data_IF_349102407569
#
_entry.id   IF_349102407569
#
_cell.length_a   1.000
_cell.length_b   1.000
_cell.length_c   1.000
_cell.angle_alpha   90.00
_cell.angle_beta   90.00
_cell.angle_gamma   90.00
#
_symmetry.space_group_name_H-M   'P 1'
#
loop_
_entity.id
_entity.type
_entity.pdbx_description
1 polymer ?
#
# COMPACT_ATOMS: atom_id res chain seq x y z
N UNK A 1 15.94 16.44 -13.37
CA UNK A 1 14.07 15.61 -13.66
C UNK A 1 12.92 16.42 -13.02
N UNK A 2 12.22 16.99 -13.47
CA UNK A 2 11.26 17.51 -13.43
C UNK A 2 10.15 16.48 -12.49
N UNK A 3 9.70 16.49 -11.89
CA UNK A 3 9.19 15.34 -10.73
C UNK A 3 7.55 16.35 -11.21
N UNK A 4 6.92 15.88 -12.06
CA UNK A 4 5.19 16.27 -12.21
C UNK A 4 4.69 15.23 -11.03
N UNK A 5 4.17 16.28 -10.27
CA UNK A 5 3.11 15.59 -9.37
C UNK A 5 1.83 15.45 -10.34
N UNK A 6 1.26 14.68 -9.79
CA UNK A 6 -0.09 14.11 -10.71
C UNK A 6 -1.11 14.52 -9.35
N UNK A 7 -1.66 15.36 -9.33
CA UNK A 7 -2.84 15.68 -8.72
C UNK A 7 -4.48 15.72 -9.36
N UNK A 8 -4.69 15.09 -10.63
CA UNK A 8 -5.38 13.94 -10.94
C UNK A 8 -6.59 13.59 -9.73
N UNK A 9 -6.14 12.78 -8.94
CA UNK A 9 -6.22 11.78 -8.48
C UNK A 9 -7.21 12.62 -7.31
N UNK A 10 -6.60 13.74 -6.70
CA UNK A 10 -7.13 15.17 -5.62
C UNK A 10 -8.20 15.38 -6.32
N UNK A 11 -8.35 15.71 -7.48
CA UNK A 11 -9.46 16.34 -8.10
C UNK A 11 -10.60 15.85 -8.37
N UNK A 12 -10.32 13.89 -9.23
CA UNK A 12 -11.16 13.28 -9.32
C UNK A 12 -11.70 12.32 -7.61
N UNK A 13 -10.88 12.60 -6.65
CA UNK A 13 -11.72 12.50 -5.25
C UNK A 13 -12.56 13.59 -4.90
N UNK A 14 -12.53 15.04 -5.16
CA UNK A 14 -13.41 15.77 -4.75
C UNK A 14 -14.94 15.76 -5.97
N UNK A 15 -14.22 15.78 -7.08
CA UNK A 15 -15.43 15.63 -8.16
C UNK A 15 -16.53 14.41 -7.28
N UNK A 16 -15.90 12.91 -7.49
CA UNK A 16 -16.15 12.08 -6.60
C UNK A 16 -17.73 12.16 -5.34
N UNK A 17 -17.05 13.25 -5.07
CA UNK A 17 -17.70 13.25 -3.36
C UNK A 17 -18.82 14.48 -4.08
N UNK A 18 -18.72 15.23 -5.01
CA UNK A 18 -19.78 15.85 -5.51
C UNK A 18 -21.00 15.05 -6.27
N UNK A 19 -20.60 14.28 -7.37
CA UNK A 19 -21.13 13.42 -7.64
C UNK A 19 -22.16 12.13 -7.03
N UNK A 20 -21.81 11.73 -5.52
CA UNK A 20 -22.23 11.15 -5.13
C UNK A 20 -23.50 11.70 -4.23
N UNK A 21 -23.04 13.46 -3.62
CA UNK A 21 -24.05 13.94 -3.31
C UNK A 21 -25.40 14.43 -4.26
N UNK A 22 -25.22 14.76 -5.64
CA UNK A 22 -26.18 14.86 -6.65
C UNK A 22 -27.22 13.66 -6.78
N UNK A 23 -26.14 12.73 -6.94
CA UNK A 23 -26.97 11.15 -7.09
C UNK A 23 -27.86 10.80 -5.80
N UNK A 24 -27.29 11.05 -4.70
CA UNK A 24 -27.98 10.24 -3.45
C UNK A 24 -28.75 11.14 -2.69
N UNK A 25 -28.44 12.90 -2.90
CA UNK A 25 -29.13 13.56 -2.20
C UNK A 25 -28.89 13.56 -0.48
N UNK A 26 -27.62 12.59 -0.71
CA UNK A 26 -27.28 11.80 1.29
C UNK A 26 -26.05 12.60 0.57
N UNK A 27 -25.73 12.94 2.03
CA UNK A 27 -24.25 13.42 2.39
C UNK A 27 -23.96 15.06 2.97
N UNK A 28 -23.13 15.08 2.93
CA UNK A 28 -23.09 16.27 4.63
C UNK A 28 -23.11 17.52 4.28
N UNK A 29 -23.20 17.42 2.91
CA UNK A 29 -23.40 19.13 1.84
C UNK A 29 -24.65 19.85 2.39
N UNK A 30 -24.27 20.66 3.05
CA UNK A 30 -25.47 21.88 2.79
C UNK A 30 -25.22 22.80 2.17
N UNK A 31 -26.37 22.39 1.19
CA UNK A 31 -26.97 23.69 0.15
C UNK A 31 -26.84 24.75 0.63
N UNK A 32 -28.14 24.80 1.60
CA UNK A 32 -28.52 26.15 2.19
C UNK A 32 -27.45 27.29 2.22
N UNK A 33 -25.87 26.58 3.11
CA UNK A 33 -24.53 27.52 3.85
C UNK A 33 -23.72 27.50 2.51
N UNK A 34 -23.60 26.64 1.53
CA UNK A 34 -23.13 26.73 0.11
C UNK A 34 -23.59 28.03 -0.73
N UNK A 35 -24.93 27.44 -0.88
CA UNK A 35 -25.41 28.83 -1.68
C UNK A 35 -25.25 30.03 -0.98
N UNK A 36 -25.32 30.42 0.18
CA UNK A 36 -25.35 31.49 0.74
C UNK A 36 -24.15 32.03 0.68
N UNK A 37 -23.10 31.27 0.99
CA UNK A 37 -21.38 31.34 0.86
C UNK A 37 -20.87 31.68 -0.86
N UNK A 38 -21.23 31.13 -1.10
CA UNK A 38 -21.20 31.25 -2.66
C UNK A 38 -22.03 32.73 -3.60
N UNK A 39 -23.19 32.81 -3.15
CA UNK A 39 -23.64 33.92 -4.27
C UNK A 39 -24.53 35.18 -3.48
N UNK A 40 -23.52 35.09 -2.06
CA UNK A 40 -23.51 36.49 -1.75
C UNK A 40 -24.80 36.79 -1.02
N UNK A 41 -25.97 35.47 -0.70
CA UNK A 41 -27.69 35.80 -0.67
C UNK A 41 -27.21 36.55 0.97
N UNK A 42 -28.27 37.63 1.08
CA UNK A 42 -27.92 38.03 2.54
C UNK A 42 -28.80 36.82 3.34
N UNK A 43 -27.75 36.56 4.81
CA UNK A 43 -27.86 35.85 5.72
C UNK A 43 -28.14 36.74 6.73
N UNK A 44 -28.17 36.73 8.42
CA UNK A 44 -28.01 37.54 9.49
C UNK A 44 -26.48 37.75 9.39
N UNK A 45 -26.61 39.54 9.37
CA UNK A 45 -25.32 40.39 9.87
C UNK A 45 -25.84 41.21 10.71
N UNK A 46 -25.04 40.53 12.20
CA UNK A 46 -25.22 41.44 13.43
C UNK A 46 -23.65 40.98 14.04
N UNK A 47 -23.78 41.51 15.21
CA UNK A 47 -22.66 41.04 16.11
C UNK A 47 -22.85 40.87 17.47
N UNK A 48 -22.04 40.08 17.90
CA UNK A 48 -22.12 39.51 19.20
C UNK A 48 -21.35 39.82 20.03
N UNK A 49 -21.46 40.02 21.93
CA UNK A 49 -20.01 40.24 22.31
C UNK A 49 -19.32 38.95 22.57
N UNK A 50 -18.20 38.87 22.78
CA UNK A 50 -17.01 37.50 22.56
C UNK A 50 -16.90 37.25 23.88
N UNK A 51 -16.99 36.00 24.17
CA UNK A 51 -16.76 36.20 25.89
C UNK A 51 -15.19 35.94 26.08
N UNK A 52 -14.20 36.15 25.17
CA UNK A 52 -13.13 36.06 25.36
C UNK A 52 -12.29 37.62 25.76
N UNK A 53 -11.45 38.01 26.54
CA UNK A 53 -10.71 39.03 26.55
C UNK A 53 -10.06 40.03 25.40
N UNK A 54 -10.38 41.48 25.07
CA UNK A 54 -9.71 42.15 24.12
C UNK A 54 -8.53 42.60 24.04
N UNK A 55 -7.83 42.28 25.18
CA UNK A 55 -6.60 43.00 25.86
C UNK A 55 -5.36 42.11 24.47
N UNK A 56 -5.65 41.26 23.53
CA UNK A 56 -4.95 41.02 22.80
C UNK A 56 -5.00 40.91 21.54
N UNK A 57 -6.28 42.21 21.17
CA UNK A 57 -6.70 42.06 20.09
C UNK A 57 -7.00 43.59 19.58
N UNK A 58 -6.49 44.46 18.56
CA UNK A 58 -6.82 45.69 18.09
C UNK A 58 -8.19 45.87 17.55
N UNK A 59 -9.10 46.99 17.19
CA UNK A 59 -10.02 47.48 17.07
C UNK A 59 -10.77 46.71 15.72
N UNK A 60 -10.04 46.54 14.90
CA UNK A 60 -10.30 45.88 13.76
C UNK A 60 -10.27 44.54 14.03
N UNK A 61 -9.87 43.80 14.49
CA UNK A 61 -9.68 42.45 15.35
C UNK A 61 -10.79 42.43 16.38
N UNK A 62 -11.02 42.87 17.09
CA UNK A 62 -12.00 42.70 18.12
C UNK A 62 -13.35 42.64 17.65
N UNK A 63 -13.33 43.92 16.48
CA UNK A 63 -14.81 43.80 15.74
C UNK A 63 -14.92 42.59 14.65
N UNK A 64 -13.88 41.98 13.96
CA UNK A 64 -13.91 40.98 12.99
C UNK A 64 -14.37 39.45 14.02
N UNK A 65 -14.09 39.59 15.20
CA UNK A 65 -14.58 38.47 16.25
C UNK A 65 -16.40 38.45 16.79
N UNK A 66 -16.49 40.06 17.18
CA UNK A 66 -17.68 40.05 17.61
C UNK A 66 -18.73 40.01 16.17
N UNK A 67 -18.43 40.29 14.49
CA UNK A 67 -19.07 39.89 14.05
C UNK A 67 -19.28 39.07 13.42
N UNK A 68 -17.79 37.79 13.44
CA UNK A 68 -18.07 36.14 12.82
C UNK A 68 -19.47 35.65 14.12
N UNK A 69 -19.25 36.26 15.11
CA UNK A 69 -20.28 35.42 16.42
C UNK A 69 -21.32 35.80 15.73
N UNK A 70 -21.91 37.04 15.26
CA UNK A 70 -23.38 37.55 15.23
C UNK A 70 -23.74 36.88 13.94
N UNK A 71 -22.86 36.78 13.06
CA UNK A 71 -23.29 36.57 11.34
C UNK A 71 -22.98 35.47 11.23
N UNK A 72 -24.07 34.87 10.26
CA UNK A 72 -24.13 33.72 9.05
C UNK A 72 -22.70 33.49 8.48
N UNK A 73 -22.32 34.95 7.74
CA UNK A 73 -21.23 34.70 6.58
C UNK A 73 -20.34 35.63 6.88
N UNK A 74 -19.19 35.50 7.06
CA UNK A 74 -17.84 36.31 7.28
C UNK A 74 -16.52 36.46 6.34
N UNK A 75 -16.49 37.32 6.23
CA UNK A 75 -15.27 37.45 4.77
C UNK A 75 -14.43 38.64 5.84
N UNK A 76 -13.41 37.54 6.54
CA UNK A 76 -11.91 38.78 7.23
C UNK A 76 -11.17 39.30 5.63
N UNK A 77 -10.65 40.08 5.81
CA UNK A 77 -9.83 40.57 4.96
C UNK A 77 -8.85 40.67 6.19
N UNK A 78 -7.24 40.75 5.66
CA UNK A 78 -6.27 41.21 5.99
C UNK A 78 -4.57 40.85 5.36
N UNK A 79 -4.02 41.77 5.04
CA UNK A 79 -3.10 41.86 4.21
C UNK A 79 -1.86 40.85 5.04
N UNK A 80 -1.19 40.48 4.57
CA UNK A 80 0.05 40.01 5.58
C UNK A 80 0.92 40.91 6.57
N UNK A 81 1.05 40.28 8.08
CA UNK A 81 1.70 41.07 8.88
C UNK A 81 0.16 41.48 10.00
N UNK A 82 -1.15 41.66 9.38
CA UNK A 82 -1.77 42.04 10.24
C UNK A 82 -2.61 41.40 11.04
N UNK A 83 -1.88 40.08 11.37
CA UNK A 83 -2.44 38.79 12.64
C UNK A 83 -3.31 38.35 12.00
N UNK A 84 -3.98 38.00 11.02
CA UNK A 84 -5.30 37.63 10.85
C UNK A 84 -5.28 36.35 11.51
N UNK A 85 -4.64 35.40 11.42
CA UNK A 85 -3.73 33.87 12.04
C UNK A 85 -4.24 34.38 13.28
N UNK A 86 -3.75 35.19 13.96
CA UNK A 86 -4.28 35.54 15.91
C UNK A 86 -5.44 36.24 15.86
N UNK A 87 -6.18 36.86 14.56
CA UNK A 87 -7.46 36.91 14.93
C UNK A 87 -8.50 36.01 14.97
N UNK A 88 -8.43 35.35 13.85
CA UNK A 88 -8.76 33.33 13.57
C UNK A 88 -8.94 32.48 14.39
N UNK A 89 -8.08 32.33 15.15
CA UNK A 89 -7.53 31.82 16.58
C UNK A 89 -8.61 32.10 17.67
N UNK A 90 -8.90 33.17 17.59
CA UNK A 90 -9.54 34.16 18.84
C UNK A 90 -10.96 33.94 18.13
N UNK A 91 -11.56 34.11 17.23
CA UNK A 91 -12.58 33.79 16.57
C UNK A 91 -13.03 32.04 17.08
N UNK A 92 -12.30 31.27 16.45
CA UNK A 92 -12.36 29.72 17.10
C UNK A 92 -12.31 29.92 18.24
N UNK A 93 -11.75 30.71 19.39
CA UNK A 93 -11.56 30.29 20.97
C UNK A 93 -13.24 31.03 21.38
N UNK A 94 -13.62 32.24 20.36
CA UNK A 94 -14.85 32.13 21.01
C UNK A 94 -15.87 31.26 21.08
N UNK A 95 -16.20 30.69 19.78
CA UNK A 95 -17.13 29.83 19.76
C UNK A 95 -17.04 28.31 20.63
N UNK A 96 -15.76 28.18 20.70
CA UNK A 96 -15.38 26.94 21.73
C UNK A 96 -15.16 27.38 23.06
N UNK A 97 -15.81 28.39 23.55
CA UNK A 97 -16.33 28.73 24.82
C UNK A 97 -17.94 28.28 24.56
N UNK A 98 -18.13 28.79 23.58
CA UNK A 98 -19.66 28.99 23.36
C UNK A 98 -19.99 27.43 23.29
N UNK A 99 -18.91 26.31 23.24
CA UNK A 99 -19.41 25.01 23.01
C UNK A 99 -20.54 25.23 21.46
N UNK A 100 -19.80 25.76 20.97
CA UNK A 100 -19.77 25.18 18.88
C UNK A 100 -19.32 24.36 18.58
N UNK A 101 -19.02 23.72 17.89
CA UNK A 101 -18.31 22.40 17.22
C UNK A 101 -17.92 23.33 15.73
N UNK A 102 -16.57 23.28 15.68
CA UNK A 102 -15.51 24.27 14.74
C UNK A 102 -15.11 23.31 13.88
N UNK A 103 -14.85 23.95 12.37
CA UNK A 103 -13.89 22.98 11.46
C UNK A 103 -12.69 24.05 10.95
N UNK A 104 -11.63 23.95 11.25
CA UNK A 104 -10.59 25.15 10.83
C UNK A 104 -10.18 23.98 9.79
N UNK A 105 -10.06 25.16 8.45
CA UNK A 105 -9.46 24.25 7.17
C UNK A 105 -8.84 25.27 6.39
N UNK A 106 -7.41 25.11 6.29
CA UNK A 106 -6.30 25.64 5.35
C UNK A 106 -6.00 24.90 4.29
N UNK A 107 -5.12 26.17 3.16
CA UNK A 107 -4.79 25.59 2.23
C UNK A 107 -3.33 24.81 2.77
N UNK A 108 -2.76 25.07 3.56
CA UNK A 108 -1.38 24.14 4.24
C UNK A 108 -1.05 23.76 5.86
N UNK A 109 -1.04 23.04 5.57
CA UNK A 109 -0.60 22.10 7.24
C UNK A 109 0.04 22.94 8.39
N UNK A 110 1.31 24.18 7.88
CA UNK A 110 1.98 25.43 8.46
C UNK A 110 0.56 26.03 9.12
N UNK A 111 0.07 26.63 8.29
CA UNK A 111 -1.33 27.23 8.48
C UNK A 111 -1.96 26.71 9.61
N UNK A 112 -2.80 25.31 9.43
CA UNK A 112 -3.32 25.02 10.48
C UNK A 112 -2.51 24.79 11.73
N UNK A 113 -1.63 24.28 12.04
CA UNK A 113 -0.72 24.26 12.99
C UNK A 113 -0.66 25.69 13.91
N UNK A 114 -0.02 26.21 12.77
CA UNK A 114 -0.17 27.56 13.86
C UNK A 114 -1.30 28.45 14.23
N UNK A 115 -2.63 28.25 13.69
CA UNK A 115 -3.66 27.66 14.96
C UNK A 115 -4.21 27.05 15.75
N UNK A 116 -3.80 26.01 15.42
CA UNK A 116 -4.08 24.84 16.59
C UNK A 116 -2.68 25.65 17.67
N UNK A 117 -1.52 25.47 17.24
CA UNK A 117 -0.50 25.76 18.67
C UNK A 117 -1.28 26.74 19.26
N UNK A 118 -1.60 27.98 18.29
CA UNK A 118 -2.26 28.98 19.60
C UNK A 118 -3.43 28.94 20.41
N UNK A 119 -4.69 27.87 20.30
CA UNK A 119 -5.20 27.42 20.76
C UNK A 119 -4.91 26.41 22.06
N UNK A 120 -4.13 26.10 21.38
CA UNK A 120 -2.81 24.92 23.06
C UNK A 120 -2.08 25.91 23.91
N UNK A 121 -1.58 26.72 23.29
CA UNK A 121 -1.31 27.68 24.10
C UNK A 121 -2.04 29.10 25.05
N UNK A 122 -3.27 28.31 24.84
CA UNK A 122 -4.45 29.49 25.95
C UNK A 122 -5.13 28.01 26.44
N UNK A 123 -5.46 27.01 26.02
CA UNK A 123 -6.63 25.97 26.62
C UNK A 123 -5.38 24.66 27.34
N UNK A 124 -4.53 24.63 27.02
CA UNK A 124 -3.69 23.40 27.60
C UNK A 124 -3.47 23.92 29.17
N UNK A 125 -3.88 22.71 30.15
CA UNK A 125 -3.83 23.36 31.62
C UNK A 125 -5.16 24.23 32.05
N UNK A 126 -5.76 24.84 31.37
CA UNK A 126 -6.51 25.38 31.78
C UNK A 126 -8.03 25.07 31.34
N UNK A 127 -8.15 24.12 30.45
CA UNK A 127 -9.52 23.56 30.31
C UNK A 127 -9.27 21.83 30.11
N UNK A 128 -9.75 21.34 30.91
CA UNK A 128 -9.90 19.78 31.00
C UNK A 128 -10.50 19.21 29.84
N UNK A 129 -11.09 19.90 29.24
CA UNK A 129 -11.81 19.12 27.82
C UNK A 129 -10.64 19.20 27.01
N UNK A 130 -9.80 19.88 26.86
CA UNK A 130 -8.16 19.77 26.01
C UNK A 130 -7.63 18.64 25.94
N UNK A 131 -7.67 17.95 27.24
CA UNK A 131 -6.85 16.90 27.61
C UNK A 131 -8.11 15.98 27.27
N UNK A 132 -8.89 15.98 26.72
CA UNK A 132 -9.80 14.85 26.63
C UNK A 132 -9.74 15.15 24.91
N UNK A 133 -9.22 16.22 24.30
CA UNK A 133 -9.33 15.43 23.06
C UNK A 133 -10.29 16.83 21.96
N UNK A 134 -10.99 17.58 22.73
CA UNK A 134 -11.55 18.76 22.22
C UNK A 134 -11.48 19.49 21.44
N UNK A 135 -9.86 19.56 21.17
CA UNK A 135 -9.29 20.35 19.93
C UNK A 135 -8.00 19.57 19.37
N UNK A 136 -8.83 19.02 18.52
CA UNK A 136 -8.06 18.29 17.53
C UNK A 136 -7.57 18.09 16.05
N UNK A 137 -6.26 17.91 15.59
CA UNK A 137 -4.99 18.00 14.11
C UNK A 137 -5.68 16.86 13.53
N UNK A 138 -6.15 16.76 12.42
CA UNK A 138 -6.66 15.91 11.39
C UNK A 138 -5.36 15.82 10.73
N UNK A 139 -4.75 14.81 10.35
CA UNK A 139 -3.37 14.27 9.74
C UNK A 139 -1.98 15.08 10.46
N UNK A 140 -1.01 15.42 9.45
CA UNK A 140 0.51 15.32 9.90
C UNK A 140 0.79 16.78 10.59
N UNK A 141 1.47 16.89 11.34
CA UNK A 141 1.72 18.27 12.08
C UNK A 141 3.13 18.50 11.43
N UNK A 142 3.39 19.73 11.00
CA UNK A 142 4.60 19.77 10.21
C UNK A 142 5.63 20.97 11.70
N UNK A 143 4.63 21.81 12.46
CA UNK A 143 5.35 22.47 13.26
C UNK A 143 5.76 21.26 14.64
N UNK A 144 7.02 21.86 13.95
CA UNK A 144 7.81 21.26 15.89
C UNK A 144 7.65 21.53 16.79
N UNK A 145 7.09 22.78 17.29
CA UNK A 145 6.69 23.47 18.43
C UNK A 145 5.35 23.15 19.34
N UNK A 146 4.27 22.78 18.28
CA UNK A 146 2.96 22.03 18.23
C UNK A 146 3.51 20.51 18.67
N UNK A 147 4.10 19.91 17.58
CA UNK A 147 4.48 18.37 17.68
C UNK A 147 4.86 18.06 19.21
N UNK A 148 6.18 18.88 19.66
CA UNK A 148 6.81 18.47 21.14
C UNK A 148 5.86 19.26 22.12
N UNK A 149 4.98 20.47 22.42
CA UNK A 149 4.12 20.79 23.22
C UNK A 149 2.82 20.16 23.34
N UNK A 150 2.20 19.87 22.60
CA UNK A 150 0.80 19.26 22.27
C UNK A 150 0.33 17.89 21.41
N UNK A 151 1.23 17.38 21.14
CA UNK A 151 1.18 16.51 19.82
C UNK A 151 0.33 15.65 20.30
N UNK A 152 0.36 15.03 21.83
CA UNK A 152 -0.23 14.43 22.48
C UNK A 152 -1.64 14.57 22.77
N UNK A 153 -1.97 15.51 22.42
CA UNK A 153 -2.90 16.22 22.92
C UNK A 153 -4.16 15.86 21.40
N UNK A 154 -3.34 16.94 20.42
CA UNK A 154 -4.08 17.49 19.46
C UNK A 154 -4.05 16.58 18.26
N UNK A 155 -3.04 15.85 17.79
CA UNK A 155 -3.08 14.93 17.06
C UNK A 155 -3.46 13.66 17.38
N UNK A 156 -4.70 13.56 16.47
CA UNK A 156 -5.66 12.49 16.15
C UNK A 156 -5.61 11.31 16.37
N UNK A 157 -4.37 10.61 15.82
CA UNK A 157 -4.10 9.44 16.42
C UNK A 157 -3.31 8.78 18.00
N UNK A 158 -2.36 10.23 17.97
CA UNK A 158 -2.05 10.35 19.43
C UNK A 158 -2.88 10.39 20.27
N UNK A 159 -3.90 11.01 20.53
CA UNK A 159 -5.23 11.35 21.60
C UNK A 159 -6.10 9.90 21.52
N UNK A 160 -5.88 9.18 20.52
CA UNK A 160 -6.79 8.12 20.64
C UNK A 160 -5.82 7.13 21.72
N UNK A 161 -4.32 6.89 20.92
CA UNK A 161 -3.54 6.35 21.42
C UNK A 161 -3.57 6.64 23.01
N UNK A 162 -3.39 7.99 23.34
CA UNK A 162 -2.86 8.19 24.91
C UNK A 162 -4.50 7.77 25.56
N UNK A 163 -5.81 8.16 25.10
CA UNK A 163 -7.15 7.97 25.98
C UNK A 163 -7.48 6.53 25.52
N UNK A 164 -6.68 5.32 24.33
CA UNK A 164 -6.87 3.95 24.85
C UNK A 164 -5.05 3.51 25.59
N UNK A 165 -4.97 4.15 26.46
CA UNK A 165 -3.35 3.68 27.07
C UNK A 165 -3.19 2.19 27.60
N UNK A 166 -4.26 1.74 28.18
CA UNK A 166 -4.53 0.20 28.80
C UNK A 166 -4.77 -0.49 27.58
N UNK A 167 -5.15 -0.51 26.40
CA UNK A 167 -5.30 -1.38 25.50
C UNK A 167 -4.40 -0.96 24.47
N UNK A 168 -3.36 -0.34 24.27
CA UNK A 168 -2.08 0.03 23.56
C UNK A 168 -0.87 -0.74 24.25
N UNK A 169 -0.95 -0.94 25.86
CA UNK A 169 -0.21 -1.41 26.85
C UNK A 169 -0.58 -3.24 26.57
N UNK A 170 -1.86 -3.48 26.42
CA UNK A 170 -2.23 -4.98 26.11
C UNK A 170 -1.81 -5.10 24.77
N UNK A 171 -1.94 -4.44 23.84
CA UNK A 171 -1.37 -4.78 22.26
C UNK A 171 0.35 -5.31 22.52
N UNK A 172 1.14 -4.18 23.05
CA UNK A 172 2.35 -4.10 23.58
C UNK A 172 2.60 -5.61 23.57
N UNK A 173 2.03 -6.12 25.00
CA UNK A 173 2.24 -7.19 25.42
C UNK A 173 2.01 -8.50 24.96
N UNK A 174 0.78 -8.88 23.76
CA UNK A 174 0.67 -9.53 23.06
C UNK A 174 1.60 -9.23 21.61
N UNK A 175 2.32 -8.32 21.03
CA UNK A 175 3.35 -8.58 20.03
C UNK A 175 4.58 -8.86 20.52
N UNK A 176 4.87 -8.64 21.94
CA UNK A 176 5.95 -9.43 22.55
C UNK A 176 5.93 -11.15 22.23
N UNK A 177 4.45 -11.36 23.03
CA UNK A 177 4.58 -12.52 22.73
C UNK A 177 4.98 -13.58 21.61
N UNK A 178 4.26 -12.97 20.40
CA UNK A 178 4.35 -13.33 19.16
C UNK A 178 5.45 -13.30 18.57
N UNK A 179 6.63 -12.31 18.65
CA UNK A 179 7.39 -12.04 18.53
C UNK A 179 8.41 -12.93 18.95
N UNK A 180 8.14 -13.14 20.06
CA UNK A 180 9.10 -14.66 21.33
C UNK A 180 8.76 -16.10 20.64
N UNK A 181 7.43 -15.81 20.59
CA UNK A 181 6.80 -17.39 19.53
C UNK A 181 7.53 -17.45 18.09
N UNK A 182 7.51 -16.73 17.58
CA UNK A 182 8.09 -16.37 15.98
C UNK A 182 9.57 -16.68 15.88
N UNK A 183 10.36 -16.55 17.30
CA UNK A 183 11.83 -16.22 17.17
C UNK A 183 11.88 -18.48 17.80
N UNK A 184 11.00 -18.87 18.72
CA UNK A 184 11.28 -20.06 18.70
C UNK A 184 10.46 -21.04 17.64
N UNK A 185 9.65 -20.42 16.81
CA UNK A 185 9.32 -21.08 15.81
C UNK A 185 10.47 -21.06 14.57
N UNK A 186 10.91 -20.41 14.31
CA UNK A 186 12.28 -19.99 13.58
C UNK A 186 13.53 -21.77 12.98
N UNK A 187 14.07 -22.07 14.23
CA UNK A 187 14.91 -23.09 14.57
C UNK A 187 14.10 -23.90 13.54
N UNK A 188 12.91 -24.43 14.26
CA UNK A 188 12.14 -25.68 13.67
C UNK A 188 11.56 -25.33 11.87
N UNK A 189 11.15 -24.24 11.86
CA UNK A 189 11.15 -24.31 10.00
C UNK A 189 12.44 -24.46 9.27
N UNK A 190 13.73 -23.50 9.76
CA UNK A 190 15.47 -24.05 8.96
C UNK A 190 15.07 -25.62 8.79
N UNK A 191 15.02 -25.96 9.99
CA UNK A 191 15.19 -27.70 9.95
C UNK A 191 14.33 -28.32 8.74
N UNK A 192 12.60 -27.56 8.67
CA UNK A 192 11.72 -28.15 7.97
C UNK A 192 12.52 -28.03 6.49
N UNK A 193 12.40 -26.52 6.27
CA UNK A 193 12.98 -26.61 4.95
C UNK A 193 14.60 -27.16 4.58
N UNK A 194 15.66 -27.86 5.59
CA UNK A 194 16.38 -28.70 5.15
C UNK A 194 15.87 -30.04 5.03
N UNK A 195 15.20 -30.71 5.90
CA UNK A 195 14.45 -31.67 5.39
C UNK A 195 13.99 -31.57 3.35
N UNK A 196 13.34 -30.64 3.39
CA UNK A 196 12.41 -30.49 1.88
C UNK A 196 13.77 -30.44 0.64
N UNK A 197 14.65 -29.99 1.09
CA UNK A 197 15.86 -29.33 0.49
C UNK A 197 16.16 -30.60 -0.04
N UNK A 198 16.56 -31.56 1.39
CA UNK A 198 17.10 -32.97 0.88
C UNK A 198 16.54 -33.58 0.08
N UNK A 199 15.11 -33.79 0.26
CA UNK A 199 14.39 -34.65 -0.20
C UNK A 199 14.87 -34.26 -2.24
N UNK A 200 14.36 -32.69 -2.49
CA UNK A 200 14.56 -32.32 -3.38
C UNK A 200 16.09 -32.98 -4.31
N UNK A 201 17.33 -32.81 -3.51
CA UNK A 201 18.50 -32.95 -3.92
C UNK A 201 18.48 -34.18 -4.15
N UNK A 202 18.03 -35.32 -3.72
CA UNK A 202 18.07 -36.32 -4.10
C UNK A 202 17.02 -37.03 -4.80
N UNK A 203 16.33 -36.47 -5.11
CA UNK A 203 15.68 -36.78 -6.47
C UNK A 203 16.43 -35.86 -7.77
N UNK A 204 16.69 -35.16 -7.57
CA UNK A 204 17.91 -34.60 -8.92
C UNK A 204 19.05 -35.43 -9.02
N UNK A 205 19.05 -35.80 -8.08
CA UNK A 205 20.13 -37.06 -7.74
C UNK A 205 19.90 -38.42 -8.52
N UNK A 206 19.31 -38.86 -8.43
CA UNK A 206 18.69 -39.89 -8.52
C UNK A 206 18.45 -39.56 -10.34
N UNK A 207 17.79 -38.83 -10.63
CA UNK A 207 17.23 -38.19 -12.00
C UNK A 207 18.85 -38.38 -12.71
N UNK A 208 19.98 -37.83 -12.37
CA UNK A 208 20.97 -37.60 -12.91
C UNK A 208 21.96 -39.30 -13.14
N UNK A 209 21.61 -39.55 -12.35
CA UNK A 209 22.35 -41.37 -12.00
C UNK A 209 21.60 -42.23 -12.99
N UNK A 210 19.98 -41.68 -13.38
CA UNK A 210 19.42 -42.83 -14.14
C UNK A 210 20.30 -42.15 -15.61
N UNK A 211 20.28 -40.64 -15.97
CA UNK A 211 20.78 -40.81 -17.14
C UNK A 211 21.54 -41.46 -17.82
N UNK A 212 22.68 -40.77 -16.50
CA UNK A 212 24.53 -41.71 -17.12
C UNK A 212 24.29 -43.08 -16.96
N UNK A 213 23.43 -43.91 -16.47
CA UNK A 213 23.29 -45.47 -16.76
C UNK A 213 22.98 -45.51 -18.22
N UNK A 214 21.94 -44.97 -18.13
CA UNK A 214 21.20 -45.01 -19.62
C UNK A 214 22.35 -44.85 -20.80
N UNK A 215 23.24 -43.17 -20.60
CA UNK A 215 24.00 -43.38 -21.55
C UNK A 215 25.17 -44.44 -21.89
N UNK A 216 25.70 -44.78 -20.39
CA UNK A 216 26.96 -45.80 -20.43
C UNK A 216 25.91 -47.31 -21.00
N UNK A 217 25.02 -47.53 -20.71
CA UNK A 217 24.30 -48.76 -21.11
C UNK A 217 24.00 -48.93 -22.93
N UNK A 218 23.89 -46.98 -23.30
CA UNK A 218 24.03 -47.30 -24.64
C UNK A 218 25.27 -47.55 -25.13
N UNK A 219 26.69 -47.28 -24.90
CA UNK A 219 27.39 -47.07 -24.70
C UNK A 219 28.17 -48.42 -24.89
N UNK A 220 27.62 -49.40 -24.13
CA UNK A 220 28.35 -51.13 -24.40
C UNK A 220 27.61 -51.84 -25.20
N UNK A 221 26.19 -51.38 -25.77
CA UNK A 221 25.39 -51.91 -26.76
C UNK A 221 26.34 -51.34 -28.28
N UNK A 222 26.18 -50.04 -27.97
CA UNK A 222 26.60 -49.24 -29.68
C UNK A 222 27.37 -50.00 -30.38
N UNK A 223 28.39 -50.96 -29.74
CA UNK A 223 28.73 -51.62 -31.24
C UNK A 223 28.27 -53.24 -32.04
N UNK A 224 27.60 -53.38 -31.13
CA UNK A 224 26.55 -54.40 -31.02
C UNK A 224 25.60 -53.89 -32.37
N UNK A 225 25.17 -52.84 -31.93
CA UNK A 225 23.60 -52.37 -32.59
C UNK A 225 24.29 -51.54 -34.43
N UNK A 226 25.64 -51.37 -34.07
CA UNK A 226 26.39 -50.79 -35.61
C UNK A 226 26.22 -52.23 -35.71
N UNK A 227 27.29 -53.22 -35.55
CA UNK A 227 27.38 -54.70 -36.59
C UNK A 227 25.86 -55.29 -36.85
N UNK A 228 24.79 -54.98 -36.38
CA UNK A 228 23.56 -55.85 -36.65
C UNK A 228 23.21 -54.76 -37.99
N UNK A 229 23.39 -53.15 -37.65
CA UNK A 229 22.94 -52.15 -38.95
C UNK A 229 23.72 -52.68 -40.14
N UNK A 230 25.20 -53.00 -40.10
CA UNK A 230 25.82 -53.13 -40.89
C UNK A 230 25.75 -54.37 -41.60
N UNK A 231 25.33 -55.90 -41.05
CA UNK A 231 24.79 -57.28 -41.00
C UNK A 231 23.95 -56.50 -42.45
N UNK A 232 22.89 -56.42 -42.26
CA UNK A 232 21.50 -55.89 -42.40
C UNK A 232 21.64 -54.69 -43.90
N UNK A 233 22.93 -53.76 -43.98
CA UNK A 233 23.34 -52.95 -45.02
C UNK A 233 24.09 -54.41 -46.20
N UNK A 234 24.58 -55.30 -45.75
CA UNK A 234 24.95 -56.28 -46.69
C UNK A 234 24.11 -57.00 -47.26
N UNK A 235 23.01 -57.21 -46.44
CA UNK A 235 21.80 -57.96 -46.79
C UNK A 235 21.12 -57.42 -48.18
N UNK A 236 21.07 -56.24 -47.83
CA UNK A 236 19.83 -55.65 -48.73
C UNK A 236 21.43 -55.05 -50.14
N UNK A 237 22.11 -54.73 -49.76
CA UNK A 237 23.26 -54.82 -51.03
C UNK A 237 23.20 -55.86 -52.11
N UNK A 238 23.45 -57.44 -51.39
CA UNK A 238 22.77 -58.69 -51.73
C UNK A 238 21.66 -59.03 -52.67
N UNK A 239 20.58 -58.54 -51.29
CA UNK A 239 19.58 -58.49 -52.39
C UNK A 239 19.23 -57.05 -53.78
N UNK A 240 19.97 -56.37 -53.61
CA UNK A 240 20.02 -55.83 -54.90
C UNK A 240 21.15 -56.16 -56.18
N UNK A 241 22.17 -56.72 -55.77
CA UNK A 241 22.78 -57.59 -56.80
C UNK A 241 22.09 -58.39 -57.57
N UNK A 242 21.02 -59.75 -56.46
CA UNK A 242 20.64 -60.75 -57.31
C UNK A 242 18.95 -60.12 -58.19
N UNK A 243 18.77 -58.64 -57.82
CA UNK A 243 17.57 -58.31 -58.75
C UNK A 243 18.86 -57.78 -59.76
N UNK A 244 19.77 -57.14 -59.87
CA UNK A 244 20.32 -56.84 -61.47
C UNK A 244 20.35 -57.96 -62.36
N UNK A 245 21.13 -59.59 -61.47
CA UNK A 245 21.17 -60.41 -62.35
C UNK A 245 20.04 -60.97 -62.84
N UNK A 246 18.97 -60.93 -62.40
CA UNK A 246 17.61 -61.32 -62.42
C UNK A 246 16.93 -61.38 -64.24
N UNK A 247 16.35 -62.12 -64.92
CA UNK A 247 15.74 -61.98 -66.04
C UNK A 247 14.13 -61.22 -65.58
N UNK A 248 13.84 -60.80 -66.86
CA UNK A 248 12.48 -59.74 -67.01
C UNK A 248 11.40 -60.04 -66.04
N UNK A 249 11.01 -61.65 -66.01
CA UNK A 249 10.00 -61.79 -65.00
C UNK A 249 10.26 -62.08 -63.65
N UNK A 250 11.90 -62.29 -63.47
CA UNK A 250 12.43 -62.65 -62.21
C UNK A 250 12.09 -60.83 -61.65
N UNK A 251 12.43 -59.91 -62.44
CA UNK A 251 12.32 -58.54 -61.98
C UNK A 251 10.94 -58.16 -60.89
N UNK A 252 9.88 -58.68 -61.84
CA UNK A 252 8.15 -58.37 -61.58
C UNK A 252 8.16 -58.83 -60.37
N UNK A 253 8.71 -59.93 -60.08
CA UNK A 253 8.72 -60.48 -58.37
C UNK A 253 9.14 -60.36 -57.45
N UNK A 254 10.35 -59.60 -57.70
CA UNK A 254 11.29 -58.82 -56.37
C UNK A 254 10.91 -57.59 -55.87
N UNK A 255 11.70 -57.27 -55.34
CA UNK A 255 11.36 -55.61 -54.32
C UNK A 255 12.44 -54.69 -55.04
N UNK A 256 11.69 -53.63 -55.38
CA UNK A 256 12.52 -52.53 -56.31
C UNK A 256 13.72 -52.66 -55.10
N UNK A 257 14.55 -52.17 -56.32
CA UNK A 257 16.04 -51.77 -55.90
C UNK A 257 15.45 -50.47 -54.95
N UNK A 258 15.03 -49.00 -55.00
CA UNK A 258 14.53 -48.20 -54.71
C UNK A 258 14.00 -47.96 -53.34
N UNK A 259 13.47 -49.11 -52.73
CA UNK A 259 13.01 -49.33 -51.49
C UNK A 259 14.05 -49.97 -50.75
N UNK A 260 15.23 -50.84 -51.48
CA UNK A 260 16.29 -51.65 -50.73
C UNK A 260 17.59 -50.52 -50.63
N UNK A 261 17.56 -49.10 -51.56
CA UNK A 261 18.67 -47.97 -51.21
C UNK A 261 17.52 -47.43 -50.10
N UNK A 262 16.99 -47.23 -50.03
CA UNK A 262 15.92 -46.25 -48.82
C UNK A 262 15.95 -46.97 -47.06
N UNK A 263 16.29 -48.04 -47.15
CA UNK A 263 16.35 -49.01 -46.26
C UNK A 263 17.49 -49.37 -45.67
N UNK A 264 18.86 -48.79 -46.42
CA UNK A 264 19.81 -48.75 -46.69
C UNK A 264 20.50 -47.78 -45.91
N UNK A 265 19.79 -46.10 -46.87
CA UNK A 265 19.88 -44.69 -45.93
C UNK A 265 19.55 -44.84 -45.04
N UNK A 266 18.87 -45.28 -44.54
CA UNK A 266 18.08 -45.42 -43.17
C UNK A 266 18.80 -45.85 -41.88
N UNK A 267 19.75 -47.06 -42.60
CA UNK A 267 20.33 -47.77 -41.69
C UNK A 267 21.56 -47.32 -41.59
N UNK A 268 22.01 -46.39 -42.65
CA UNK A 268 23.20 -46.09 -42.16
C UNK A 268 23.30 -44.56 -41.90
N UNK A 269 21.89 -43.97 -41.69
CA UNK A 269 21.54 -42.98 -40.78
C UNK A 269 21.40 -43.37 -39.32
N UNK A 270 20.74 -44.26 -38.82
CA UNK A 270 21.08 -44.80 -37.66
C UNK A 270 23.04 -45.12 -37.15
N UNK A 271 23.78 -45.45 -38.02
CA UNK A 271 25.29 -45.59 -37.77
C UNK A 271 25.50 -44.26 -37.44
N UNK A 272 25.12 -43.44 -38.24
CA UNK A 272 25.71 -42.23 -37.94
C UNK A 272 25.55 -41.71 -36.87
N UNK A 273 24.16 -41.57 -36.10
CA UNK A 273 23.56 -41.24 -35.14
C UNK A 273 24.19 -41.84 -33.86
N UNK A 274 24.34 -43.12 -33.52
CA UNK A 274 25.21 -44.11 -33.16
C UNK A 274 26.45 -43.98 -33.00
N UNK A 275 27.07 -43.36 -34.00
CA UNK A 275 28.58 -42.98 -33.96
C UNK A 275 28.77 -41.23 -33.32
N UNK A 276 27.83 -40.69 -33.56
CA UNK A 276 27.88 -39.31 -33.00
C UNK A 276 27.25 -39.38 -31.50
N UNK A 277 26.75 -39.92 -30.71
CA UNK A 277 26.57 -40.26 -29.33
C UNK A 277 27.83 -41.17 -28.94
N UNK A 278 28.68 -41.92 -29.51
CA UNK A 278 29.36 -42.59 -29.09
C UNK A 278 30.98 -41.73 -28.99
N UNK A 279 30.88 -40.59 -29.66
CA UNK A 279 31.57 -39.73 -29.57
C UNK A 279 31.54 -38.25 -28.20
N UNK A 280 30.38 -37.97 -28.61
CA UNK A 280 29.36 -36.85 -26.98
C UNK A 280 29.22 -37.50 -25.77
N UNK A 281 28.65 -38.51 -25.81
CA UNK A 281 28.31 -39.21 -23.96
C UNK A 281 29.50 -39.70 -23.34
N UNK A 282 30.24 -39.52 -23.63
CA UNK A 282 31.88 -40.02 -22.80
C UNK A 282 32.15 -38.16 -22.21
N UNK A 283 31.25 -37.39 -22.83
CA UNK A 283 32.19 -35.89 -22.56
C UNK A 283 30.65 -35.59 -21.21
N UNK A 284 29.68 -35.89 -21.79
CA UNK A 284 28.33 -35.46 -21.32
C UNK A 284 28.39 -36.36 -19.67
N UNK A 285 28.74 -37.75 -19.81
CA UNK A 285 28.73 -38.70 -18.74
C UNK A 285 29.60 -37.91 -17.46
N UNK A 286 31.05 -37.28 -18.08
CA UNK A 286 31.82 -36.46 -17.13
C UNK A 286 31.15 -35.32 -16.84
N UNK A 287 30.26 -34.62 -17.38
CA UNK A 287 29.71 -33.18 -17.21
C UNK A 287 28.64 -33.57 -15.62
N UNK A 288 27.73 -35.16 -16.01
CA UNK A 288 27.00 -35.58 -14.73
C UNK A 288 27.65 -35.89 -14.06
N UNK A 289 28.72 -36.50 -13.86
CA UNK A 289 29.40 -36.78 -12.87
C UNK A 289 29.77 -35.97 -11.67
N UNK A 290 30.50 -34.70 -12.25
CA UNK A 290 30.61 -33.86 -11.73
C UNK A 290 29.47 -32.86 -10.99
N UNK A 291 28.26 -33.10 -11.24
CA UNK A 291 26.87 -32.79 -11.13
C UNK A 291 26.23 -33.47 -9.90
N UNK A 292 26.83 -34.81 -10.34
CA UNK A 292 26.22 -35.87 -9.58
C UNK A 292 27.22 -35.89 -8.30
N UNK A 293 28.63 -35.13 -7.92
CA UNK A 293 29.35 -35.06 -6.85
C UNK A 293 28.88 -33.60 -6.06
N UNK A 294 28.62 -32.98 -7.15
CA UNK A 294 28.30 -31.20 -6.32
C UNK A 294 27.40 -31.52 -5.70
N UNK A 295 25.78 -32.24 -6.16
CA UNK A 295 24.72 -32.84 -5.54
C UNK A 295 24.97 -33.17 -4.15
N UNK A 296 25.33 -34.45 -4.65
CA UNK A 296 25.85 -35.17 -3.11
C UNK A 296 27.16 -34.59 -2.01
N UNK A 297 27.45 -33.67 -2.21
CA UNK A 297 28.25 -32.81 -1.59
C UNK A 297 27.10 -32.02 -0.66
N UNK A 298 26.30 -30.90 -1.04
CA UNK A 298 25.00 -30.44 -0.81
C UNK A 298 24.16 -30.81 0.23
N UNK A 299 23.66 -32.91 -0.52
CA UNK A 299 23.21 -33.00 0.46
C UNK A 299 23.76 -33.61 1.57
N UNK A 300 25.18 -33.91 1.53
CA UNK A 300 25.69 -34.11 2.64
C UNK A 300 25.84 -33.13 3.94
N UNK A 301 25.80 -31.74 3.29
CA UNK A 301 25.91 -30.60 4.02
C UNK A 301 24.23 -30.28 4.87
N UNK A 302 23.70 -30.50 3.80
CA UNK A 302 22.30 -30.33 4.52
C UNK A 302 21.71 -31.60 5.26
N UNK A 303 21.99 -32.69 4.89
CA UNK A 303 21.72 -33.72 6.63
C UNK A 303 22.43 -33.36 7.57
N UNK A 304 23.50 -32.56 7.94
CA UNK A 304 23.90 -32.18 8.95
C UNK A 304 23.09 -31.75 10.18
N UNK A 305 21.85 -30.91 8.99
CA UNK A 305 21.02 -30.08 9.88
C UNK A 305 20.06 -30.79 10.41
N UNK A 306 19.79 -31.88 9.96
CA UNK A 306 18.83 -32.64 10.46
C UNK A 306 19.14 -34.06 11.24
N UNK A 307 20.38 -34.12 11.23
CA UNK A 307 20.59 -35.14 12.10
C UNK A 307 19.74 -35.28 13.18
N UNK A 308 19.22 -36.17 13.74
CA UNK A 308 19.15 -36.95 15.18
C UNK A 308 17.44 -36.02 14.66
N UNK A 309 16.75 -35.33 14.04
CA UNK A 309 15.65 -34.51 13.50
C UNK A 309 14.61 -35.68 13.03
N UNK A 310 13.40 -35.55 13.25
CA UNK A 310 12.17 -35.89 12.80
C UNK A 310 11.11 -34.98 12.50
N UNK A 311 10.66 -35.08 10.53
CA UNK A 311 10.23 -34.18 10.04
C UNK A 311 8.73 -33.96 10.56
N UNK A 312 8.23 -34.86 11.09
CA UNK A 312 6.87 -34.97 11.21
C UNK A 312 6.57 -34.16 12.62
N UNK A 313 7.69 -34.53 13.97
CA UNK A 313 7.64 -33.65 15.05
C UNK A 313 8.21 -31.89 15.11
N UNK A 314 9.35 -31.73 13.82
CA UNK A 314 9.30 -30.32 13.39
C UNK A 314 8.49 -29.84 13.30
N UNK A 315 7.49 -30.10 12.45
CA UNK A 315 5.92 -29.60 11.41
C UNK A 315 5.04 -29.50 12.62
N UNK A 316 4.91 -30.33 13.25
CA UNK A 316 3.89 -30.51 14.33
C UNK A 316 4.24 -28.84 15.28
N UNK A 317 5.44 -28.88 15.72
CA UNK A 317 5.90 -27.94 16.80
C UNK A 317 5.91 -26.75 15.79
N UNK A 318 6.55 -26.65 14.58
CA UNK A 318 5.97 -25.19 13.79
C UNK A 318 4.63 -24.95 13.57
N UNK A 319 3.94 -26.05 13.61
CA UNK A 319 2.56 -25.44 13.16
C UNK A 319 1.54 -24.98 14.79
N UNK A 320 1.95 -25.69 15.41
CA UNK A 320 1.89 -25.22 16.99
C UNK A 320 2.25 -24.29 16.98
N UNK A 321 3.25 -23.26 17.19
CA UNK A 321 3.63 -22.28 17.03
C UNK A 321 3.21 -21.07 16.18
N UNK A 322 2.73 -21.63 15.01
CA UNK A 322 1.86 -20.49 13.89
C UNK A 322 0.57 -20.23 14.16
N UNK A 323 0.09 -21.86 14.86
CA UNK A 323 -1.45 -21.37 15.42
C UNK A 323 -1.91 -21.06 16.25
N UNK A 324 -1.07 -20.56 17.86
CA UNK A 324 -0.86 -19.69 18.32
C UNK A 324 -0.57 -18.44 18.44
N UNK A 325 0.37 -17.94 17.07
CA UNK A 325 0.60 -16.55 16.60
C UNK A 325 -0.50 -16.23 15.74
N UNK A 326 -1.07 -16.79 15.42
CA UNK A 326 -2.71 -16.51 14.32
C UNK A 326 -3.31 -15.69 16.07
N UNK A 327 -3.73 -16.92 17.02
CA UNK A 327 -4.64 -16.62 17.68
C UNK A 327 -4.02 -15.49 18.12
N UNK A 328 -2.85 -15.02 18.69
CA UNK A 328 -2.75 -13.64 19.45
C UNK A 328 -2.52 -12.44 17.76
N UNK A 329 -2.28 -12.43 16.37
CA UNK A 329 -2.71 -11.73 15.88
C UNK A 329 -4.22 -11.32 15.81
N UNK A 330 -5.29 -12.13 15.63
CA UNK A 330 -6.72 -12.42 15.93
C UNK A 330 -6.96 -10.70 17.26
N UNK A 331 -6.23 -11.40 18.30
CA UNK A 331 -6.13 -10.41 19.43
C UNK A 331 -5.36 -9.22 19.31
N UNK A 332 -4.79 -9.12 18.72
CA UNK A 332 -4.26 -7.73 18.13
C UNK A 332 -5.03 -6.88 17.23
N UNK A 333 -6.05 -8.01 16.42
CA UNK A 333 -6.85 -6.96 15.09
C UNK A 333 -7.95 -6.28 16.25
N UNK A 334 -8.56 -6.77 17.03
CA UNK A 334 -9.90 -7.23 17.90
C UNK A 334 -9.35 -5.74 18.65
N UNK A 335 -7.64 -5.55 19.33
CA UNK A 335 -7.67 -4.54 19.95
C UNK A 335 -7.80 -3.20 19.16
N UNK A 336 -7.02 -3.17 17.85
CA UNK A 336 -6.91 -2.51 16.89
C UNK A 336 -8.02 -1.55 16.70
N UNK A 337 -9.10 -2.58 16.77
CA UNK A 337 -10.76 -2.46 16.17
C UNK A 337 -11.17 -1.68 17.40
N UNK A 338 -11.29 -2.14 18.71
CA UNK A 338 -11.47 -0.84 19.60
C UNK A 338 -10.91 0.28 20.14
N UNK A 339 -9.22 0.86 19.45
CA UNK A 339 -8.75 1.53 19.36
C UNK A 339 -9.20 2.48 18.40
N UNK A 340 -9.82 2.05 16.92
CA UNK A 340 -10.58 2.91 15.92
C UNK A 340 -11.87 3.15 16.99
N UNK A 341 -12.69 2.62 16.99
CA UNK A 341 -13.40 2.95 17.58
C UNK A 341 -13.65 4.28 19.19
N UNK A 342 -12.69 3.98 19.66
CA UNK A 342 -12.03 5.39 20.38
C UNK A 342 -11.75 6.29 19.39
N UNK A 343 -10.92 6.39 18.56
CA UNK A 343 -10.75 7.77 17.43
C UNK A 343 -11.49 8.11 16.69
N UNK A 344 -12.87 7.40 16.63
CA UNK A 344 -14.07 7.72 16.05
C UNK A 344 -14.94 8.53 16.93
N UNK A 345 -14.69 8.28 18.11
CA UNK A 345 -15.83 8.66 19.50
C UNK A 345 -15.14 10.12 19.85
N UNK A 346 -13.73 10.39 20.11
CA UNK A 346 -12.86 11.59 19.82
C UNK A 346 -13.00 12.18 18.96
N UNK A 347 -12.76 12.09 17.75
CA UNK A 347 -13.18 12.63 16.71
C UNK A 347 -14.64 13.50 16.73
N UNK A 348 -15.87 12.24 17.07
CA UNK A 348 -17.32 12.75 17.03
C UNK A 348 -17.20 13.56 18.37
N UNK A 349 -16.57 13.63 19.37
CA UNK A 349 -17.11 14.62 19.97
C UNK A 349 -15.81 15.60 20.21
N UNK A 350 -15.03 16.06 19.66
CA UNK A 350 -14.51 17.27 19.87
C UNK A 350 -15.09 18.61 19.61
N UNK A 351 -14.60 19.82 19.86
CA UNK A 351 -15.04 20.98 19.60
C UNK A 351 -14.53 21.46 18.36
N UNK A 352 -13.12 21.27 18.65
CA UNK A 352 -12.39 21.95 17.36
C UNK A 352 -11.97 20.81 16.44
N UNK A 353 -11.74 21.01 15.16
CA UNK A 353 -10.93 19.77 14.19
C UNK A 353 -10.43 20.76 13.59
N UNK A 354 -8.87 20.96 13.46
CA UNK A 354 -8.57 21.48 12.69
C UNK A 354 -7.72 20.05 10.98
N UNK A 355 -7.89 21.02 10.09
CA UNK A 355 -7.47 20.05 8.54
C UNK A 355 -7.15 20.67 7.39
N UNK A 356 -6.53 20.23 7.11
CA UNK A 356 -6.49 20.88 5.09
C UNK A 356 -7.04 20.53 4.74
N UNK A 357 -8.02 21.32 3.80
CA UNK A 357 -8.91 21.17 3.11
C UNK A 357 -9.03 19.70 2.01
N UNK A 358 -7.85 19.45 1.39
CA UNK A 358 -7.52 18.05 0.90
C UNK A 358 -8.48 16.82 1.96
N UNK A 359 -7.84 16.76 2.89
CA UNK A 359 -8.11 16.03 4.02
C UNK A 359 -9.52 15.74 4.18
N UNK A 360 -10.88 17.07 3.85
CA UNK A 360 -11.73 16.78 4.15
C UNK A 360 -12.34 15.91 2.86
N UNK A 361 -11.87 16.34 1.54
CA UNK A 361 -12.76 15.39 0.93
C UNK A 361 -11.77 14.01 0.33
N UNK A 362 -10.88 13.92 1.15
CA UNK A 362 -10.33 12.38 0.95
C UNK A 362 -10.86 11.39 1.61
N UNK A 363 -10.82 11.94 3.01
CA UNK A 363 -11.69 11.31 4.12
C UNK A 363 -13.00 11.49 4.77
N UNK A 364 -14.58 12.03 3.69
CA UNK A 364 -15.11 12.69 3.81
C UNK A 364 -15.69 11.85 5.30
N UNK A 365 -15.61 10.66 5.39
CA UNK A 365 -16.52 9.71 6.51
C UNK A 365 -15.65 10.51 7.83
N UNK A 366 -14.62 10.49 7.78
CA UNK A 366 -14.08 11.21 9.25
C UNK A 366 -14.75 12.45 9.46
N UNK A 367 -15.30 13.65 8.58
CA UNK A 367 -15.84 14.87 9.23
C UNK A 367 -16.92 14.84 8.81
N UNK A 368 -17.13 15.18 10.48
CA UNK A 368 -19.21 15.57 10.35
C UNK A 368 -19.40 16.82 10.04
N UNK A 369 -20.74 17.17 10.51
CA UNK A 369 -21.45 18.41 10.28
C UNK A 369 -20.90 19.14 11.30
N UNK A 370 -20.39 20.68 10.84
CA UNK A 370 -20.11 21.59 12.05
C UNK A 370 -21.16 22.46 12.26
N UNK A 371 -20.84 23.16 13.30
CA UNK A 371 -21.87 24.41 13.51
C UNK A 371 -21.10 25.39 12.82
N UNK A 372 -19.94 25.37 12.69
CA UNK A 372 -19.30 26.98 12.17
C UNK A 372 -17.99 26.28 11.06
N UNK A 373 -17.78 26.59 10.29
CA UNK A 373 -16.40 26.11 9.50
C UNK A 373 -15.95 27.83 9.20
N UNK A 374 -14.62 26.99 9.58
CA UNK A 374 -13.41 28.28 9.29
C UNK A 374 -12.75 28.17 8.40
N UNK A 375 -12.43 28.82 7.78
CA UNK A 375 -11.33 28.54 6.23
C UNK A 375 -10.21 29.69 6.33
N UNK A 376 -9.51 29.20 6.57
CA UNK A 376 -7.96 30.58 6.75
C UNK A 376 -7.06 30.17 5.09
N UNK A 377 -6.53 31.33 4.71
CA UNK A 377 -5.74 31.14 3.41
C UNK A 377 -6.81 31.10 2.62
N UNK A 378 -8.11 31.41 2.34
CA UNK A 378 -9.16 31.29 1.82
C UNK A 378 -8.74 31.46 0.13
N UNK A 379 -8.05 32.31 -0.09
CA UNK A 379 -7.57 33.28 -1.33
C UNK A 379 -6.78 31.97 -1.98
N UNK A 380 -5.99 31.17 -1.05
CA UNK A 380 -5.23 30.06 -1.53
C UNK A 380 -5.81 29.07 -2.11
N UNK A 381 -6.96 28.45 -2.02
CA UNK A 381 -8.03 27.51 -2.25
C UNK A 381 -8.45 27.34 -3.65
N UNK A 382 -8.62 26.67 -3.66
CA UNK A 382 -9.43 26.59 -5.67
C UNK A 382 -11.02 26.58 -5.10
N UNK A 383 -11.82 27.16 -5.90
CA UNK A 383 -13.23 27.34 -5.32
C UNK A 383 -13.75 26.25 -4.60
N UNK A 384 -13.95 25.10 -5.90
CA UNK A 384 -14.52 23.77 -5.45
C UNK A 384 -14.19 23.19 -4.35
N UNK A 385 -13.37 23.37 -3.38
CA UNK A 385 -12.30 22.91 -2.19
C UNK A 385 -12.87 23.93 -1.02
N UNK A 386 -13.19 25.27 -1.26
CA UNK A 386 -13.35 26.01 -0.61
C UNK A 386 -15.15 25.89 -0.60
N UNK A 387 -15.76 25.81 -2.15
CA UNK A 387 -17.05 25.95 -1.65
C UNK A 387 -17.20 24.09 -0.41
N UNK A 388 -16.94 23.09 -0.88
CA UNK A 388 -17.10 21.39 -0.25
C UNK A 388 -16.77 22.12 1.28
N UNK A 389 -15.16 22.54 1.62
CA UNK A 389 -15.37 23.06 3.24
C UNK A 389 -16.54 23.99 3.98
N UNK A 390 -17.04 24.68 3.57
CA UNK A 390 -17.70 25.56 3.46
C UNK A 390 -19.21 24.69 3.90
N UNK A 391 -19.50 23.96 3.00
CA UNK A 391 -21.13 23.31 2.65
C UNK A 391 -20.71 22.22 3.92
N UNK A 392 -19.57 21.92 4.67
CA UNK A 392 -19.62 21.06 5.91
C UNK A 392 -20.36 22.39 7.06
N UNK A 393 -20.55 23.16 6.86
CA UNK A 393 -21.46 24.33 8.35
C UNK A 393 -22.57 24.01 8.27
N UNK A 394 -23.35 23.63 9.43
CA UNK A 394 -24.87 23.76 9.58
C UNK A 394 -25.32 25.33 9.42
N UNK A 395 -24.25 26.20 10.35
CA UNK A 395 -24.67 27.81 11.09
C UNK A 395 -23.77 28.64 10.22
N UNK A 396 -22.93 28.98 10.48
CA UNK A 396 -21.61 29.88 10.10
C UNK A 396 -20.39 29.52 9.38
N UNK A 397 -20.01 30.15 8.48
CA UNK A 397 -18.81 30.64 7.86
C UNK A 397 -17.68 31.54 7.81
N UNK A 398 -17.08 31.03 8.33
CA UNK A 398 -15.91 32.68 8.16
C UNK A 398 -14.65 32.37 7.49
N UNK A 399 -14.84 33.03 6.24
CA UNK A 399 -13.42 32.87 5.44
C UNK A 399 -12.62 34.03 5.76
N UNK A 400 -11.48 34.07 5.56
CA UNK A 400 -10.10 34.61 6.05
C UNK A 400 -8.80 34.22 5.12
N UNK A 401 -8.65 35.57 4.28
CA UNK A 401 -7.12 35.78 3.27
C UNK A 401 -7.26 36.53 2.97
N UNK A 402 -6.13 37.01 1.65
CA UNK A 402 -6.26 38.11 1.20
C UNK A 402 -6.41 38.04 0.32
N UNK A 403 -7.23 38.76 -1.05
CA UNK A 403 -7.39 38.61 -2.22
C UNK A 403 -6.43 39.13 -3.25
N UNK A 404 -5.22 39.89 -2.54
CA UNK A 404 -4.25 40.64 -3.32
C UNK A 404 -2.80 39.74 -3.35
N UNK A 405 -2.94 38.17 -2.26
CA UNK A 405 -2.24 37.63 -2.88
C UNK A 405 -1.91 36.26 -3.92
N UNK A 406 -1.45 35.91 -4.08
CA UNK A 406 -1.41 34.98 -4.88
C UNK A 406 -2.44 33.83 -5.25
N UNK A 407 -3.05 33.75 -6.47
CA UNK A 407 -3.95 32.80 -6.51
C UNK A 407 -3.80 31.66 -6.58
N UNK A 408 -5.04 30.59 -6.32
CA UNK A 408 -5.04 29.19 -6.32
C UNK A 408 -3.62 29.00 -7.25
N UNK A 409 -3.08 27.29 -7.25
CA UNK A 409 -1.93 27.11 -8.55
C UNK A 409 -2.94 26.38 -9.05
N UNK A 410 -3.29 26.65 -10.22
CA UNK A 410 -4.00 25.67 -11.36
C UNK A 410 -2.76 24.91 -12.34
N UNK A 411 -3.08 23.85 -12.21
CA UNK A 411 -2.45 23.18 -13.13
C UNK A 411 -2.50 22.61 -14.69
N UNK A 412 -3.22 23.59 -15.29
CA UNK A 412 -4.05 23.43 -16.09
C UNK A 412 -3.53 23.65 -17.39
N UNK A 413 -3.24 23.59 -18.41
CA UNK A 413 -2.78 24.10 -19.72
C UNK A 413 -4.05 24.66 -20.33
N UNK A 414 -5.46 24.67 -20.13
CA UNK A 414 -6.79 25.16 -20.52
C UNK A 414 -6.56 26.38 -20.37
N UNK A 415 -7.39 27.19 -21.21
CA UNK A 415 -7.77 28.61 -21.01
C UNK A 415 -8.64 28.72 -20.69
N UNK A 416 -9.62 28.00 -20.29
CA UNK A 416 -10.96 28.09 -19.68
C UNK A 416 -10.90 27.91 -18.11
N UNK A 417 -9.36 27.48 -17.36
CA UNK A 417 -9.21 27.56 -16.23
C UNK A 417 -8.94 29.08 -15.79
N UNK A 418 -8.61 30.12 -15.99
CA UNK A 418 -8.29 31.56 -15.58
C UNK A 418 -9.78 32.55 -15.10
N UNK A 419 -10.99 31.74 -14.70
CA UNK A 419 -11.91 32.43 -14.47
C UNK A 419 -12.43 32.00 -12.83
#
# INVERSE_FOLDING_TARGET
>A
ATLKIDNSYLIEKLKKVYEEFLETKEGKINLETLRKTLFQIKGKVSEEKPKIKKETLNDEQFQAVKTSLGSDIVYIWGPPGTGKTHCISKVIESFYYEKKKVLLVSNTNAAVDIVVKNLGDRLYKKDKDFDEGSVLRYGDIVNETLLKKYGEYVNVDRAAERLSKKLVEEKKQIEKIIADLDDQAKPHKIIIDAFNLVNQLLEQNQSSLQRKSEMEGFLVKANLMIKDADMTIKNYNKLIKEYETKGFLGKIFSENPASQETKINSKKGVIENINQKKKTYPAEIKKIDLEIHNLERKITTSKKIIVNKNFQNEEKLFKDFQDKIDLHGIEVKKINDKIQEVKTEVLKNCRVLAATATKTYLKPEDFSEYDVVVIDEASMLQLPQAAYAASLSKDKVVLAGDFMQLPPIINTNDDHSNY
#
